data_IF_362086161241
#
_entry.id   IF_362086161241
#
_cell.length_a   1.000
_cell.length_b   1.000
_cell.length_c   1.000
_cell.angle_alpha   90.00
_cell.angle_beta   90.00
_cell.angle_gamma   90.00
#
_symmetry.space_group_name_H-M   'P 1'
#
loop_
_entity.id
_entity.type
_entity.pdbx_description
1 polymer ?
#
# COMPACT_ATOMS: atom_id res chain seq x y z
N UNK A 1 3.36 -2.78 -18.86
CA UNK A 1 3.30 -1.66 -17.91
C UNK A 1 4.71 -1.82 -17.62
N UNK A 2 5.30 -0.74 -17.58
CA UNK A 2 6.37 -0.35 -17.19
C UNK A 2 7.01 -0.59 -15.41
N UNK A 3 8.10 -0.03 -14.94
CA UNK A 3 7.93 -0.06 -13.12
C UNK A 3 6.94 1.15 -12.66
N UNK A 4 7.40 2.33 -13.77
CA UNK A 4 6.46 3.76 -13.04
C UNK A 4 4.62 3.58 -13.30
N UNK A 5 4.31 2.64 -14.58
CA UNK A 5 2.97 2.59 -14.34
C UNK A 5 2.57 1.49 -13.38
N UNK A 6 3.32 0.43 -13.30
CA UNK A 6 3.16 -0.26 -12.02
C UNK A 6 2.44 0.79 -10.58
N UNK A 7 3.61 1.29 -10.44
CA UNK A 7 3.80 2.20 -9.22
C UNK A 7 3.18 3.19 -9.17
N UNK A 8 2.57 4.09 -10.48
CA UNK A 8 1.26 4.68 -10.24
C UNK A 8 -0.40 4.07 -9.68
N UNK A 9 -0.14 2.81 -10.36
CA UNK A 9 -1.18 1.80 -10.35
C UNK A 9 -1.35 1.58 -9.10
N UNK A 10 -0.22 0.95 -8.25
CA UNK A 10 -0.53 0.77 -6.67
C UNK A 10 -0.77 1.95 -5.97
N UNK A 11 -0.24 3.05 -6.54
CA UNK A 11 -0.64 4.36 -5.50
C UNK A 11 -1.60 4.69 -5.84
N UNK A 12 -2.73 4.42 -6.59
CA UNK A 12 -3.96 4.80 -6.96
C UNK A 12 -4.91 3.76 -6.07
N UNK A 13 -4.56 2.59 -5.97
CA UNK A 13 -5.17 1.43 -5.06
C UNK A 13 -4.96 2.19 -3.66
N UNK A 14 -3.49 2.38 -3.28
CA UNK A 14 -3.35 2.47 -1.93
C UNK A 14 -3.85 3.82 -1.90
N UNK A 15 -4.65 4.86 -2.46
CA UNK A 15 -4.84 6.12 -1.93
C UNK A 15 -6.62 5.69 -1.84
N UNK A 16 -7.26 4.71 -3.14
CA UNK A 16 -8.67 4.88 -2.59
C UNK A 16 -8.58 3.78 -1.63
N UNK A 17 -7.99 2.99 -1.12
CA UNK A 17 -8.45 1.76 -0.06
C UNK A 17 -8.62 2.58 1.40
N UNK A 18 -7.39 3.86 1.04
CA UNK A 18 -7.00 4.44 2.36
C UNK A 18 -7.96 5.57 2.41
N UNK A 19 -8.78 6.28 1.80
CA UNK A 19 -10.14 6.56 1.51
C UNK A 19 -11.20 6.05 2.33
N UNK A 20 -11.70 4.52 1.93
CA UNK A 20 -12.41 3.70 2.22
C UNK A 20 -12.29 3.62 3.62
N UNK A 21 -10.91 3.33 4.05
CA UNK A 21 -10.97 3.06 5.47
C UNK A 21 -10.85 4.06 6.52
N UNK A 22 -10.68 5.24 5.80
CA UNK A 22 -11.19 6.88 6.83
C UNK A 22 -12.33 7.16 6.25
N UNK A 23 -13.69 6.31 5.65
CA UNK A 23 -14.57 6.92 5.40
C UNK A 23 -15.93 6.92 6.50
N UNK A 24 -16.77 7.69 7.27
CA UNK A 24 -17.33 7.57 8.06
C UNK A 24 -18.50 7.05 8.02
N UNK A 25 -18.86 6.38 6.67
CA UNK A 25 -19.99 6.14 6.86
C UNK A 25 -19.60 4.49 6.60
N UNK A 26 -18.26 3.92 6.64
CA UNK A 26 -17.47 2.95 6.15
C UNK A 26 -17.09 2.70 8.01
N UNK A 27 -16.70 3.55 8.82
CA UNK A 27 -16.77 3.49 10.26
C UNK A 27 -17.67 2.91 11.27
N UNK A 28 -18.44 3.81 11.12
CA UNK A 28 -20.72 3.45 11.17
C UNK A 28 -20.88 2.44 10.74
N UNK A 29 -21.16 1.75 10.23
CA UNK A 29 -21.36 0.05 9.37
C UNK A 29 -20.40 -1.20 10.49
N UNK A 30 -19.40 -0.92 10.98
CA UNK A 30 -18.30 -1.22 11.58
C UNK A 30 -18.70 -1.27 13.67
N UNK A 31 -18.44 -0.06 13.68
CA UNK A 31 -19.48 0.43 15.03
C UNK A 31 -20.39 -0.37 15.62
N UNK A 32 -21.43 0.21 14.52
CA UNK A 32 -22.69 -1.09 14.61
C UNK A 32 -22.83 -2.23 14.60
N UNK A 33 -21.63 -2.52 14.36
CA UNK A 33 -21.88 -3.73 13.50
C UNK A 33 -22.65 -4.60 12.57
N UNK A 34 -23.25 -3.84 12.28
CA UNK A 34 -23.87 -4.38 10.32
C UNK A 34 -22.86 -5.14 9.18
N UNK A 35 -21.82 -4.88 9.46
CA UNK A 35 -20.79 -5.53 8.77
C UNK A 35 -19.74 -6.29 9.78
N UNK A 36 -18.89 -7.02 8.91
CA UNK A 36 -18.07 -7.51 9.91
C UNK A 36 -17.04 -7.18 10.53
N UNK A 37 -17.08 -7.03 12.43
CA UNK A 37 -15.77 -6.53 12.57
C UNK A 37 -14.49 -6.23 11.96
N UNK A 38 -14.01 -7.68 11.37
CA UNK A 38 -12.53 -7.62 11.06
C UNK A 38 -12.51 -6.75 9.41
N UNK A 39 -13.26 -6.58 9.13
CA UNK A 39 -13.42 -5.37 7.63
C UNK A 39 -12.19 -4.48 7.93
N UNK A 40 -11.97 -3.83 9.36
CA UNK A 40 -11.52 -3.05 9.61
C UNK A 40 -9.68 -3.20 9.62
N UNK A 41 -9.78 -4.83 9.76
CA UNK A 41 -8.10 -5.08 10.07
C UNK A 41 -7.66 -5.69 8.69
N UNK A 42 -8.67 -6.39 8.22
CA UNK A 42 -8.53 -6.95 6.62
C UNK A 42 -7.95 -5.83 5.30
N UNK A 43 -8.74 -4.39 5.42
CA UNK A 43 -8.55 -3.50 5.00
C UNK A 43 -7.35 -2.36 5.16
N UNK A 44 -6.81 -2.27 6.59
CA UNK A 44 -5.49 -2.23 7.13
C UNK A 44 -4.44 -3.13 6.50
N UNK A 45 -4.52 -4.58 6.88
CA UNK A 45 -3.67 -5.44 5.81
C UNK A 45 -3.80 -5.22 4.37
N UNK A 46 -4.61 -5.19 4.03
CA UNK A 46 -4.43 -4.58 2.42
C UNK A 46 -3.60 -3.54 2.20
N UNK A 47 -3.49 -2.14 2.55
CA UNK A 47 -3.00 -1.24 2.31
C UNK A 47 -1.25 -1.33 2.96
N UNK A 48 -1.23 -2.30 3.91
CA UNK A 48 0.18 -2.93 4.38
C UNK A 48 1.13 -3.36 3.26
N UNK A 49 0.46 -4.65 2.23
CA UNK A 49 1.08 -5.44 1.79
C UNK A 49 0.86 -4.52 0.12
N UNK A 50 0.28 -3.70 -0.06
CA UNK A 50 -0.17 -2.63 -1.29
C UNK A 50 1.65 -2.18 -0.90
N UNK A 51 1.55 -1.58 0.26
CA UNK A 51 2.87 -0.59 0.31
C UNK A 51 4.05 -1.35 0.22
N UNK A 52 4.26 -2.28 0.85
CA UNK A 52 5.12 -3.35 0.55
C UNK A 52 5.44 -3.45 -0.85
N UNK A 53 4.72 -4.26 -1.87
CA UNK A 53 4.63 -4.57 -3.14
C UNK A 53 5.03 -3.36 -3.14
N UNK A 54 5.22 -1.64 -3.35
CA UNK A 54 5.02 -0.41 -4.02
C UNK A 54 6.82 -0.38 -3.88
N UNK A 55 7.81 -0.77 -3.11
CA UNK A 55 9.05 -0.84 -2.19
C UNK A 55 9.83 -1.65 -2.86
N UNK A 56 9.28 -2.92 -3.53
CA UNK A 56 9.76 -3.97 -4.60
C UNK A 56 9.56 -3.70 -6.41
N UNK A 57 9.12 -2.44 -5.96
CA UNK A 57 8.84 -1.82 -7.48
C UNK A 57 10.15 -0.75 -8.25
N UNK A 58 10.60 -0.33 -7.23
CA UNK A 58 11.93 0.98 -6.70
C UNK A 58 12.84 0.20 -7.44
N UNK A 59 13.56 0.71 -8.48
CA UNK A 59 14.81 0.26 -9.03
C UNK A 59 15.92 -0.13 -7.89
N UNK A 60 16.61 -1.53 -8.23
CA UNK A 60 17.43 -1.91 -7.77
C UNK A 60 18.81 -0.88 -7.76
N UNK A 61 19.28 -0.26 -7.14
CA UNK A 61 20.29 0.57 -7.39
C UNK A 61 21.71 -0.37 -7.19
N UNK A 62 22.08 -1.23 -7.92
CA UNK A 62 23.08 -2.00 -7.44
C UNK A 62 24.68 -0.79 -7.20
N UNK A 63 24.94 -0.84 -6.08
CA UNK A 63 25.66 -0.24 -5.79
C UNK A 63 27.16 -1.14 -5.76
N UNK A 64 27.54 -0.66 -7.22
CA UNK A 64 29.24 -0.98 -7.47
C UNK A 64 30.36 -0.37 -6.75
N UNK A 65 30.92 -0.96 -5.28
CA UNK A 65 31.44 -0.36 -4.73
C UNK A 65 32.71 -0.53 -5.25
N UNK A 66 33.24 0.21 -6.54
CA UNK A 66 34.84 0.35 -6.49
C UNK A 66 35.44 0.22 -5.27
N UNK A 67 36.09 -0.58 -4.64
CA UNK A 67 37.03 -0.63 -3.53
C UNK A 67 38.38 -0.59 -4.16
N UNK A 68 39.01 0.46 -5.21
CA UNK A 68 39.97 0.75 -5.77
C UNK A 68 40.22 2.52 -5.15
N UNK A 69 40.93 2.82 -3.65
CA UNK A 69 41.82 3.88 -3.60
C UNK A 69 41.47 4.05 -1.73
N UNK A 70 43.23 2.78 -2.13
CA UNK A 70 43.90 3.86 -0.98
C UNK A 70 44.97 3.00 -0.81
#
# INVERSE_FOLDING_TARGET
MSPIEILKTFNSCYVNIQAIAQDETWLLLIAGKKIDPEAATHLGDVLHYLGEAMGCVEEIVEVKFNQEAE
#
